data_IF_492005787530
#
_entry.id   IF_492005787530
#
_cell.length_a   1.000
_cell.length_b   1.000
_cell.length_c   1.000
_cell.angle_alpha   90.00
_cell.angle_beta   90.00
_cell.angle_gamma   90.00
#
_symmetry.space_group_name_H-M   'P 1'
#
loop_
_entity.id
_entity.type
_entity.pdbx_description
1 polymer ?
#
# COMPACT_ATOMS: atom_id res chain seq x y z
N UNK A 1 -62.81 -12.83 14.77
CA UNK A 1 -61.59 -13.32 14.16
C UNK A 1 -60.81 -12.17 14.15
N UNK A 2 -60.06 -11.91 15.71
CA UNK A 2 -59.11 -11.15 15.81
C UNK A 2 -57.80 -11.44 16.87
N UNK A 3 -57.08 -12.43 16.18
CA UNK A 3 -55.81 -12.59 17.14
C UNK A 3 -54.72 -12.62 15.95
N UNK A 4 -53.99 -11.53 15.59
CA UNK A 4 -52.59 -11.39 15.88
C UNK A 4 -52.05 -10.02 15.80
N UNK A 5 -52.33 -8.96 16.85
CA UNK A 5 -51.52 -7.82 17.04
C UNK A 5 -50.43 -8.06 17.70
N UNK A 6 -49.36 -8.57 17.34
CA UNK A 6 -47.72 -8.99 17.90
C UNK A 6 -47.73 -7.75 18.86
N UNK A 7 -47.44 -7.78 19.99
CA UNK A 7 -47.29 -6.42 20.44
C UNK A 7 -45.68 -5.61 20.07
N UNK A 8 -45.77 -4.73 19.93
CA UNK A 8 -44.87 -3.75 19.25
C UNK A 8 -44.17 -3.46 20.85
N UNK A 9 -43.03 -4.22 20.70
CA UNK A 9 -41.56 -3.89 21.61
C UNK A 9 -40.80 -2.36 20.93
N UNK A 10 -41.20 -1.70 21.69
CA UNK A 10 -40.26 -0.49 21.12
C UNK A 10 -38.85 -0.13 21.11
N UNK A 11 -37.94 -1.19 21.83
CA UNK A 11 -36.90 -1.50 21.80
C UNK A 11 -36.32 -2.24 21.02
N UNK A 12 -37.10 -3.18 20.57
CA UNK A 12 -36.50 -4.14 18.91
C UNK A 12 -37.00 -2.81 17.78
N UNK A 13 -37.48 -2.05 17.86
CA UNK A 13 -38.45 -0.81 16.75
C UNK A 13 -37.20 0.36 16.42
N UNK A 14 -36.58 0.39 17.53
CA UNK A 14 -35.08 1.27 17.77
C UNK A 14 -33.84 0.73 17.54
N UNK A 15 -33.91 -0.48 17.87
CA UNK A 15 -32.83 -1.32 17.27
C UNK A 15 -32.72 -1.62 16.03
N UNK A 16 -34.03 -1.79 15.15
CA UNK A 16 -34.20 -2.25 13.66
C UNK A 16 -33.90 -1.10 12.86
N UNK A 17 -34.26 0.29 13.19
CA UNK A 17 -33.78 1.51 12.90
C UNK A 17 -32.58 1.97 13.01
N UNK A 18 -31.90 1.62 13.91
CA UNK A 18 -30.38 1.64 13.85
C UNK A 18 -29.49 0.70 13.24
N UNK A 19 -30.10 -0.27 12.88
CA UNK A 19 -29.68 -1.82 12.26
C UNK A 19 -29.80 -0.96 10.49
N UNK A 20 -31.23 -0.64 10.38
CA UNK A 20 -31.54 -0.41 9.01
C UNK A 20 -30.37 1.19 8.67
N UNK A 21 -30.31 1.90 9.30
CA UNK A 21 -28.97 3.18 9.06
C UNK A 21 -27.35 2.68 9.21
N UNK A 22 -27.06 1.93 10.26
CA UNK A 22 -26.13 1.39 10.52
C UNK A 22 -25.66 0.45 9.75
N UNK A 23 -26.19 -0.21 9.28
CA UNK A 23 -25.08 -1.25 8.54
C UNK A 23 -24.84 -0.56 6.99
N UNK A 24 -25.68 0.37 5.69
CA UNK A 24 -25.16 0.53 4.91
C UNK A 24 -24.13 1.71 5.37
N UNK A 25 -24.25 2.29 6.59
CA UNK A 25 -22.97 3.65 6.95
C UNK A 25 -21.74 2.43 6.86
N UNK A 26 -21.89 1.37 7.74
CA UNK A 26 -20.95 0.71 7.68
C UNK A 26 -20.12 0.17 6.69
N UNK A 27 -20.94 -0.76 5.63
CA UNK A 27 -20.50 -0.77 4.38
C UNK A 27 -19.67 0.01 3.68
N UNK A 28 -20.46 1.56 3.18
CA UNK A 28 -19.58 2.51 2.93
C UNK A 28 -18.02 2.90 3.30
N UNK A 29 -18.60 2.78 4.90
CA UNK A 29 -17.22 2.84 5.36
C UNK A 29 -16.05 1.56 4.98
N UNK A 30 -16.59 0.57 5.07
CA UNK A 30 -15.65 -0.59 5.43
C UNK A 30 -15.71 -0.08 3.45
N UNK A 31 -16.47 -0.13 2.44
CA UNK A 31 -15.67 -0.27 1.29
C UNK A 31 -14.80 0.60 1.27
N UNK A 32 -14.75 2.26 1.56
CA UNK A 32 -13.69 3.66 1.47
C UNK A 32 -12.43 3.06 2.38
N UNK A 33 -12.63 2.56 3.36
CA UNK A 33 -10.97 1.66 4.22
C UNK A 33 -10.35 0.71 3.20
N UNK A 34 -11.22 -0.37 2.74
CA UNK A 34 -10.91 -1.47 1.97
C UNK A 34 -10.27 -0.79 0.71
N UNK A 35 -10.76 0.38 -0.38
CA UNK A 35 -10.03 0.99 -1.23
C UNK A 35 -8.83 1.94 -1.02
N UNK A 36 -9.01 2.56 0.22
CA UNK A 36 -7.86 3.39 0.79
C UNK A 36 -6.68 2.22 0.68
N UNK A 37 -7.16 1.29 1.54
CA UNK A 37 -5.90 0.45 2.27
C UNK A 37 -5.45 -0.71 1.85
N UNK A 38 -5.84 -1.05 0.52
CA UNK A 38 -5.48 -2.28 -0.17
C UNK A 38 -4.51 -2.24 -0.89
N UNK A 39 -3.70 -1.58 -0.74
CA UNK A 39 -1.84 -1.44 -1.35
C UNK A 39 -1.14 -1.19 0.09
N UNK A 40 -1.66 -1.01 1.13
CA UNK A 40 -0.92 -0.32 2.08
C UNK A 40 0.45 -1.29 2.45
N UNK A 41 0.92 -2.81 1.94
CA UNK A 41 1.47 -3.42 2.50
C UNK A 41 2.65 -3.14 1.66
N UNK A 42 2.58 -3.11 0.02
CA UNK A 42 3.18 -2.72 -0.75
C UNK A 42 4.09 -1.71 -1.12
N UNK A 43 2.76 -0.29 -0.58
CA UNK A 43 3.71 0.82 -0.07
C UNK A 43 4.46 1.06 0.81
N UNK A 44 3.98 0.31 2.35
CA UNK A 44 5.06 -0.26 3.42
C UNK A 44 6.12 -0.63 2.77
N UNK A 45 6.33 -1.38 1.79
CA UNK A 45 7.75 -1.92 1.40
C UNK A 45 8.41 -1.54 0.83
N UNK A 46 7.68 -0.41 -0.48
CA UNK A 46 8.40 0.43 -1.13
C UNK A 46 8.71 1.94 0.16
N UNK A 47 8.00 1.88 1.52
CA UNK A 47 8.39 2.69 2.50
C UNK A 47 9.43 2.69 3.01
N UNK A 48 9.85 1.37 3.26
CA UNK A 48 10.95 0.51 4.28
C UNK A 48 12.67 0.85 3.44
N UNK A 49 12.11 0.62 1.87
CA UNK A 49 13.14 0.21 1.04
C UNK A 49 13.80 1.90 1.05
N UNK A 50 13.03 2.94 0.96
CA UNK A 50 13.83 4.32 0.01
C UNK A 50 13.90 4.52 1.57
N UNK A 51 13.35 4.45 3.18
CA UNK A 51 14.21 4.73 4.23
C UNK A 51 15.57 4.30 4.74
N UNK A 52 15.32 2.96 3.72
CA UNK A 52 16.77 2.85 4.04
C UNK A 52 17.93 3.22 3.62
N UNK A 53 17.53 3.60 2.23
CA UNK A 53 18.59 4.49 0.77
C UNK A 53 18.89 6.28 1.39
N UNK A 54 17.56 6.53 1.92
CA UNK A 54 17.62 7.96 3.09
C UNK A 54 18.76 8.00 4.47
N UNK A 55 18.70 6.81 4.57
CA UNK A 55 19.71 6.39 6.20
C UNK A 55 20.85 6.03 5.68
N UNK A 56 21.32 6.44 3.96
CA UNK A 56 22.47 5.68 3.18
C UNK A 56 22.94 4.20 3.96
N UNK A 57 21.86 3.32 4.28
CA UNK A 57 21.70 2.07 4.61
C UNK A 57 21.44 1.17 3.20
N UNK A 58 22.61 1.25 2.32
CA UNK A 58 22.59 0.21 1.11
C UNK A 58 22.75 -0.88 1.25
N UNK A 59 22.82 -1.90 2.45
CA UNK A 59 23.05 -3.02 2.41
C UNK A 59 21.23 -3.35 2.55
N UNK A 60 21.11 -2.89 3.68
CA UNK A 60 19.58 -3.24 4.31
C UNK A 60 18.67 -3.01 2.83
N UNK A 61 18.72 -1.95 2.51
CA UNK A 61 18.00 -1.53 0.94
C UNK A 61 17.94 -2.52 -0.13
N UNK A 62 18.99 -3.26 -0.46
CA UNK A 62 19.07 -4.18 -1.11
C UNK A 62 18.60 -5.54 -0.63
N UNK A 63 18.47 -5.81 0.93
CA UNK A 63 17.53 -6.74 1.52
C UNK A 63 16.67 -6.67 0.84
N UNK A 64 15.80 -5.79 1.19
CA UNK A 64 14.40 -5.26 1.53
C UNK A 64 14.15 -5.28 0.03
N UNK A 65 14.94 -5.14 -0.76
CA UNK A 65 14.74 -5.22 -2.40
C UNK A 65 13.96 -6.37 -2.68
N UNK A 66 14.79 -7.38 -2.21
CA UNK A 66 14.25 -8.94 -2.57
C UNK A 66 15.20 -9.31 -3.54
N UNK A 67 16.17 -9.03 -4.03
CA UNK A 67 17.06 -9.28 -5.51
C UNK A 67 16.62 -10.85 -6.19
N UNK A 68 16.32 -10.54 -7.09
CA UNK A 68 16.63 -12.20 -8.12
C UNK A 68 18.09 -12.42 -8.16
N UNK A 69 18.17 -14.04 -8.78
CA UNK A 69 19.92 -14.04 -8.66
C UNK A 69 20.51 -13.54 -9.76
N UNK A 70 19.97 -12.65 -10.45
CA UNK A 70 20.50 -12.07 -11.76
C UNK A 70 20.45 -10.62 -11.40
N UNK A 71 20.21 -10.10 -10.37
CA UNK A 71 20.60 -8.58 -10.08
C UNK A 71 21.21 -8.38 -8.56
N UNK A 72 22.16 -8.36 -8.88
CA UNK A 72 23.41 -8.44 -7.88
C UNK A 72 23.92 -7.05 -7.03
N UNK A 73 24.56 -7.16 -5.69
CA UNK A 73 24.57 -5.69 -4.74
C UNK A 73 25.51 -5.15 -5.97
N UNK A 74 26.01 -5.01 -6.86
CA UNK A 74 26.73 -4.21 -7.53
C UNK A 74 25.98 -3.30 -9.13
N UNK A 75 25.24 -3.95 -9.15
CA UNK A 75 24.11 -3.80 -10.00
C UNK A 75 23.34 -2.07 -9.48
N UNK A 76 22.69 -2.97 -7.88
CA UNK A 76 22.13 -2.38 -7.22
C UNK A 76 22.62 -1.14 -6.74
N UNK A 77 24.28 -0.98 -6.43
CA UNK A 77 24.81 -0.10 -6.08
C UNK A 77 24.83 1.22 -7.50
N UNK A 78 24.79 0.36 -8.49
CA UNK A 78 24.60 1.62 -10.01
C UNK A 78 23.32 2.38 -10.42
N UNK A 79 22.61 1.94 -9.65
CA UNK A 79 21.29 2.13 -9.69
C UNK A 79 20.76 3.25 -8.58
N UNK A 80 21.07 3.10 -7.45
CA UNK A 80 20.59 3.38 -6.56
C UNK A 80 22.00 3.69 -5.16
N UNK A 81 22.77 3.70 -5.10
CA UNK A 81 24.29 3.55 -4.34
C UNK A 81 24.26 5.55 -4.63
N UNK A 82 25.26 5.49 -3.82
CA UNK A 82 25.61 7.26 -3.74
C UNK A 82 26.30 7.97 -4.98
N UNK A 83 26.59 7.31 -5.90
CA UNK A 83 26.72 7.46 -6.98
C UNK A 83 26.26 7.23 -8.51
N UNK A 84 24.65 6.55 -8.03
CA UNK A 84 24.11 5.99 -8.92
C UNK A 84 22.90 6.66 -9.57
N UNK A 85 22.83 6.21 -10.44
CA UNK A 85 21.56 6.32 -11.49
C UNK A 85 20.35 7.28 -10.54
N UNK A 86 19.60 6.91 -9.40
CA UNK A 86 18.90 7.67 -8.99
C UNK A 86 19.57 8.96 -7.87
N UNK A 87 20.78 8.73 -7.96
CA UNK A 87 21.44 9.63 -6.69
C UNK A 87 21.12 9.14 -5.19
N UNK A 88 21.79 10.75 -4.56
CA UNK A 88 21.25 9.98 -3.19
C UNK A 88 19.84 10.50 -2.82
N UNK A 89 19.45 9.47 -2.19
CA UNK A 89 17.90 10.25 -1.69
C UNK A 89 17.92 10.45 -0.61
N UNK A 90 17.49 11.94 -0.25
CA UNK A 90 17.68 12.40 0.85
C UNK A 90 15.83 12.75 1.38
N UNK A 91 14.86 12.42 0.75
CA UNK A 91 13.73 12.64 0.62
C UNK A 91 12.78 11.82 -0.19
N UNK A 92 11.79 11.37 0.30
CA UNK A 92 10.94 10.72 -0.85
C UNK A 92 9.52 10.97 -0.35
N UNK A 93 8.55 10.87 -1.24
CA UNK A 93 6.93 10.47 -1.18
C UNK A 93 6.41 9.47 -1.93
N UNK A 94 5.32 8.54 -1.56
CA UNK A 94 4.58 8.12 -2.26
C UNK A 94 3.36 8.40 -2.84
N UNK A 95 3.57 8.98 -3.98
CA UNK A 95 2.53 9.84 -4.81
C UNK A 95 0.84 8.86 -5.20
N UNK A 96 1.05 7.57 -5.28
CA UNK A 96 0.15 6.64 -5.92
C UNK A 96 0.45 5.44 -5.78
N UNK A 97 -0.54 4.50 -6.26
CA UNK A 97 -0.48 3.03 -6.12
C UNK A 97 -1.41 2.29 -7.00
N UNK A 98 -0.79 1.37 -7.57
CA UNK A 98 -1.93 0.24 -8.79
C UNK A 98 -1.84 -0.36 -8.87
N UNK A 99 -2.94 -1.41 -8.21
CA UNK A 99 -2.81 -2.97 -8.48
C UNK A 99 -3.07 -3.51 -9.81
N UNK A 100 -1.85 -3.94 -10.57
CA UNK A 100 -1.83 -4.42 -11.82
C UNK A 100 -1.59 -5.52 -12.25
N UNK A 101 -1.99 -7.11 -12.83
CA UNK A 101 -1.61 -8.57 -12.61
C UNK A 101 -1.19 -8.93 -11.39
N UNK A 102 -0.01 -9.14 -11.07
CA UNK A 102 0.36 -10.41 -9.90
C UNK A 102 1.04 -9.06 -8.58
N UNK A 103 1.33 -7.90 -9.21
CA UNK A 103 1.49 -6.56 -8.53
C UNK A 103 1.00 -5.78 -8.15
N UNK A 104 1.83 -4.81 -7.49
CA UNK A 104 1.26 -3.15 -7.47
C UNK A 104 2.81 -2.31 -8.34
N UNK A 105 2.61 -1.39 -8.50
CA UNK A 105 3.14 -0.28 -9.46
C UNK A 105 2.70 0.51 -8.71
N UNK A 106 3.98 1.26 -7.40
CA UNK A 106 3.93 2.47 -6.39
C UNK A 106 4.60 3.44 -7.21
N UNK A 107 4.25 4.49 -7.75
CA UNK A 107 4.69 5.65 -8.18
C UNK A 107 5.04 6.74 -7.03
N UNK A 108 6.28 7.08 -7.25
CA UNK A 108 7.04 7.80 -5.84
C UNK A 108 7.43 9.32 -6.18
N UNK A 109 7.55 9.95 -5.51
CA UNK A 109 8.45 11.07 -5.87
C UNK A 109 9.78 11.54 -5.42
N UNK A 110 11.03 10.94 -5.43
CA UNK A 110 12.34 10.93 -4.77
C UNK A 110 12.94 12.89 -4.77
N UNK A 111 13.39 13.16 -3.85
CA UNK A 111 13.66 14.71 -3.93
C UNK A 111 13.16 15.76 -4.26
N UNK A 112 11.58 15.40 -4.22
CA UNK A 112 10.66 16.56 -4.62
C UNK A 112 11.09 16.71 -6.35
N UNK A 113 11.33 16.28 -6.96
CA UNK A 113 11.16 16.39 -7.93
C UNK A 113 11.93 15.27 -8.93
N UNK A 114 11.93 14.34 -8.66
CA UNK A 114 12.35 12.94 -9.86
C UNK A 114 10.92 11.95 -9.51
N UNK A 115 9.85 11.71 -10.56
CA UNK A 115 9.49 10.83 -10.54
C UNK A 115 9.11 9.78 -10.93
N UNK A 116 9.71 8.60 -10.31
CA UNK A 116 9.71 6.92 -10.64
C UNK A 116 8.44 6.19 -10.23
N UNK A 117 8.98 4.83 -10.94
CA UNK A 117 7.80 4.00 -10.50
C UNK A 117 8.66 2.62 -10.11
N UNK A 118 8.17 1.81 -8.81
CA UNK A 118 8.57 0.95 -8.21
C UNK A 118 7.67 -0.47 -8.95
N UNK A 119 8.06 -1.68 -9.20
CA UNK A 119 6.80 -2.76 -8.93
C UNK A 119 7.10 -3.58 -7.90
N UNK A 120 5.90 -3.73 -6.87
CA UNK A 120 5.79 -4.89 -5.88
C UNK A 120 5.02 -5.97 -6.16
N UNK A 121 5.77 -6.83 -6.19
CA UNK A 121 5.14 -8.08 -6.07
C UNK A 121 4.12 -8.55 -4.99
N UNK A 122 3.11 -8.78 -5.27
CA UNK A 122 2.05 -9.34 -4.14
C UNK A 122 2.51 -10.40 -3.22
N UNK A 123 2.98 -11.75 -4.06
CA UNK A 123 2.96 -12.15 -3.19
C UNK A 123 4.37 -12.28 -1.89
N UNK A 124 5.48 -12.09 -2.17
CA UNK A 124 6.72 -11.48 -1.69
C UNK A 124 6.75 -10.39 -1.20
N UNK A 125 6.66 -9.53 -1.48
CA UNK A 125 7.19 -7.43 -1.87
C UNK A 125 8.32 -7.72 -2.20
N UNK A 126 8.49 -8.49 -3.00
CA UNK A 126 9.95 -8.02 -4.06
C UNK A 126 9.91 -7.30 -4.85
N UNK A 127 11.12 -6.24 -4.42
CA UNK A 127 10.86 -5.13 -5.79
C UNK A 127 12.00 -5.26 -6.81
N UNK A 128 11.25 -4.55 -7.75
CA UNK A 128 11.35 -4.58 -9.20
C UNK A 128 11.37 -3.53 -9.89
N UNK A 129 11.81 -3.27 -10.67
CA UNK A 129 11.38 -1.88 -12.43
C UNK A 129 10.29 -2.44 -12.82
N UNK A 130 9.35 -1.71 -13.67
CA UNK A 130 8.01 -2.10 -13.90
C UNK A 130 8.46 -2.91 -15.32
N UNK A 131 7.73 -3.66 -15.70
CA UNK A 131 8.44 -4.80 -16.89
C UNK A 131 7.90 -3.65 -17.98
#
# INVERSE_FOLDING_TARGET
MFDQFKPINPKTERLKKRLLIGIPLALILAGYLYYEFKNYPEERAVSRFLSALEQQDYQHAYQLWQPSKYYTFKNFDQDWGPNGVEGPIRDFDITNSHARGSGVLVEIRLNGQKEIALWVETSDKSLSFPP
#
